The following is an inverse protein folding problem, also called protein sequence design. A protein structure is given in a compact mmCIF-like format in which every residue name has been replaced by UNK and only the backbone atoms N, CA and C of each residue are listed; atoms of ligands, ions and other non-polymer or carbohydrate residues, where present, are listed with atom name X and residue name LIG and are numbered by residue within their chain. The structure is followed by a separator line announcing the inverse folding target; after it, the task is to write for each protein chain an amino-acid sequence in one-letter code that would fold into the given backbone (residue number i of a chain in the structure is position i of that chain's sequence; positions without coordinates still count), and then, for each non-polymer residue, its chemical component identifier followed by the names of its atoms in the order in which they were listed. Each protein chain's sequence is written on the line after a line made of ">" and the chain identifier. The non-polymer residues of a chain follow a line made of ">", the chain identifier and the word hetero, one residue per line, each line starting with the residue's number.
data_IF_275013808140
#
_entry.id   IF_275013808140
#
_cell.length_a   1.000
_cell.length_b   1.000
_cell.length_c   1.000
_cell.angle_alpha   90.00
_cell.angle_beta   90.00
_cell.angle_gamma   90.00
#
_symmetry.space_group_name_H-M   'P 1'
#
loop_
_entity.id
_entity.type
_entity.pdbx_description
1 polymer ?
#
# COMPACT_ATOMS: atom_id res chain seq x y z
N UNK A 1 -15.51 9.10 13.53
CA UNK A 1 -15.51 8.70 12.71
C UNK A 1 -15.66 6.93 13.40
N UNK A 2 -14.72 6.38 14.01
CA UNK A 2 -14.56 4.84 14.03
C UNK A 2 -15.94 4.13 15.11
N UNK A 3 -15.89 5.05 15.99
CA UNK A 3 -17.29 4.31 16.78
C UNK A 3 -18.57 4.36 16.26
N UNK A 4 -18.86 5.41 15.26
CA UNK A 4 -20.18 5.48 14.59
C UNK A 4 -20.46 4.18 13.66
N UNK A 5 -19.04 3.42 13.24
CA UNK A 5 -18.88 2.45 12.31
C UNK A 5 -18.95 1.06 12.64
N UNK A 6 -18.77 1.18 13.84
CA UNK A 6 -18.92 -0.13 15.13
C UNK A 6 -20.24 -0.20 15.66
N UNK A 7 -20.70 0.86 16.03
CA UNK A 7 -22.33 1.34 16.41
C UNK A 7 -23.12 0.76 15.13
N UNK A 8 -23.16 0.52 13.94
CA UNK A 8 -23.64 0.12 12.97
C UNK A 8 -23.31 -1.07 12.65
N UNK A 9 -22.34 -1.59 12.87
CA UNK A 9 -21.90 -2.75 12.54
C UNK A 9 -22.74 -3.67 13.65
N UNK A 10 -22.97 -3.20 14.87
CA UNK A 10 -23.72 -3.68 15.53
C UNK A 10 -25.19 -4.19 15.48
N UNK A 11 -25.72 -3.13 14.67
CA UNK A 11 -27.11 -3.62 14.09
C UNK A 11 -27.90 -4.12 13.48
N UNK A 12 -26.64 -4.69 12.37
CA UNK A 12 -25.98 -6.22 11.67
C UNK A 12 -26.39 -6.84 12.06
N UNK A 13 -25.48 -7.14 13.11
CA UNK A 13 -25.45 -8.52 13.97
C UNK A 13 -26.76 -9.12 14.66
N UNK A 14 -27.57 -7.85 14.84
CA UNK A 14 -28.74 -7.86 15.62
C UNK A 14 -29.96 -8.82 14.80
N UNK A 15 -30.00 -8.53 13.46
CA UNK A 15 -30.91 -8.16 12.38
C UNK A 15 -30.65 -9.50 11.79
N UNK A 16 -29.50 -10.56 12.02
CA UNK A 16 -28.89 -11.77 11.78
C UNK A 16 -29.40 -12.81 12.37
N UNK A 17 -29.55 -12.48 13.59
CA UNK A 17 -29.84 -13.12 15.22
C UNK A 17 -31.47 -13.78 14.90
N UNK A 18 -32.15 -12.83 14.07
CA UNK A 18 -33.58 -12.81 14.70
C UNK A 18 -34.64 -13.69 13.61
N UNK A 19 -34.17 -14.37 12.38
CA UNK A 19 -35.05 -14.89 11.64
C UNK A 19 -34.61 -14.85 10.23
N UNK A 20 -35.23 -15.57 9.62
CA UNK A 20 -35.30 -16.38 8.25
C UNK A 20 -35.03 -14.79 7.10
N UNK A 21 -33.71 -14.51 7.22
CA UNK A 21 -33.67 -13.20 6.42
C UNK A 21 -33.74 -13.07 4.72
N UNK A 22 -34.69 -11.89 5.15
CA UNK A 22 -35.33 -11.62 3.78
C UNK A 22 -34.30 -11.17 2.48
N UNK A 23 -34.37 -11.57 0.95
CA UNK A 23 -34.08 -11.60 -0.13
C UNK A 23 -33.18 -10.27 0.07
N UNK A 24 -33.50 -8.96 0.39
CA UNK A 24 -32.87 -7.79 0.71
C UNK A 24 -31.81 -7.64 1.23
N UNK A 25 -31.37 -8.86 2.38
CA UNK A 25 -29.73 -8.83 3.22
C UNK A 25 -28.91 -9.40 2.48
N UNK A 26 -29.60 -10.39 1.71
CA UNK A 26 -28.53 -10.92 0.22
C UNK A 26 -28.18 -10.33 -0.33
N UNK A 27 -28.73 -8.86 -1.08
CA UNK A 27 -28.35 -7.76 -2.05
C UNK A 27 -27.18 -6.81 -1.02
N UNK A 28 -27.77 -6.46 0.05
CA UNK A 28 -26.87 -5.87 1.00
C UNK A 28 -25.65 -6.69 1.17
N UNK A 29 -25.43 -7.55 1.74
CA UNK A 29 -24.63 -8.38 1.48
C UNK A 29 -23.60 -8.54 -0.26
N UNK A 30 -24.41 -8.75 -0.97
CA UNK A 30 -23.30 -8.82 -2.00
C UNK A 30 -23.41 -7.05 -2.84
N UNK A 31 -23.40 -5.94 -2.08
CA UNK A 31 -23.57 -4.85 -2.32
C UNK A 31 -22.21 -4.57 -1.34
N UNK A 32 -21.98 -4.86 -0.09
CA UNK A 32 -20.95 -4.85 0.55
C UNK A 32 -19.66 -5.69 0.24
N UNK A 33 -19.84 -6.58 -0.25
CA UNK A 33 -18.59 -7.75 -0.79
C UNK A 33 -18.35 -6.55 -1.74
N UNK A 34 -18.84 -6.01 -2.75
CA UNK A 34 -18.46 -5.26 -3.84
C UNK A 34 -18.34 -3.52 -3.45
N UNK A 35 -18.23 -3.17 -2.93
CA UNK A 35 -17.56 -2.01 -2.18
C UNK A 35 -16.22 -2.03 -1.30
N UNK A 36 -16.06 -4.08 -0.33
CA UNK A 36 -15.12 -3.82 -0.01
C UNK A 36 -13.81 -4.07 -1.31
N UNK A 37 -14.65 -4.84 -2.53
CA UNK A 37 -13.35 -4.70 -3.72
C UNK A 37 -13.19 -3.77 -4.54
N UNK A 38 -14.39 -2.61 -4.21
CA UNK A 38 -13.48 -1.37 -4.95
C UNK A 38 -12.96 -0.69 -3.69
N UNK A 39 -13.31 -0.82 -2.55
CA UNK A 39 -12.09 -0.24 -1.37
C UNK A 39 -11.03 -0.80 -1.38
N UNK A 40 -9.97 -1.91 -2.09
CA UNK A 40 -9.39 -2.63 -2.24
C UNK A 40 -8.07 -2.22 -3.26
N UNK A 41 -8.92 -2.28 -4.34
CA UNK A 41 -8.95 -0.96 -5.72
C UNK A 41 -7.86 0.67 -5.50
N UNK A 42 -8.83 1.44 -4.56
CA UNK A 42 -8.72 2.23 -4.86
C UNK A 42 -7.64 2.53 -3.51
N UNK A 43 -7.59 1.87 -2.42
CA UNK A 43 -6.96 1.72 -1.37
C UNK A 43 -5.64 1.53 -1.76
N UNK A 44 -5.01 0.38 -2.70
CA UNK A 44 -4.01 -0.31 -3.38
C UNK A 44 -3.45 1.25 -4.57
N UNK A 45 -4.02 1.80 -5.39
CA UNK A 45 -4.09 2.82 -6.24
C UNK A 45 -3.70 4.16 -5.17
N UNK A 46 -3.98 3.96 -4.33
CA UNK A 46 -3.86 5.45 -3.57
C UNK A 46 -2.13 5.27 -2.64
N UNK A 47 -1.95 4.14 -2.10
CA UNK A 47 -0.64 4.03 -1.97
C UNK A 47 0.46 3.65 -2.51
N UNK A 48 0.25 3.13 -3.60
CA UNK A 48 1.12 3.26 -4.83
C UNK A 48 1.50 4.63 -5.84
N UNK A 49 -0.05 5.49 -5.73
CA UNK A 49 0.17 6.60 -6.24
C UNK A 49 0.90 7.19 -5.44
N UNK A 50 1.08 7.55 -4.09
CA UNK A 50 1.80 8.22 -2.99
C UNK A 50 3.40 7.42 -2.94
N UNK A 51 3.87 6.30 -3.23
CA UNK A 51 5.13 5.88 -3.75
C UNK A 51 5.44 5.93 -4.68
N UNK A 52 5.17 6.06 -6.21
CA UNK A 52 5.37 6.59 -7.16
C UNK A 52 5.93 7.91 -7.11
N UNK A 53 4.82 9.22 -6.46
CA UNK A 53 5.00 10.34 -5.97
C UNK A 53 6.35 10.64 -5.55
N UNK A 54 6.66 10.01 -4.67
CA UNK A 54 7.94 10.29 -3.79
C UNK A 54 8.90 9.68 -4.32
N UNK A 55 9.18 8.96 -5.48
CA UNK A 55 10.22 8.12 -6.25
C UNK A 55 10.39 9.09 -7.28
N UNK A 56 9.10 9.58 -7.88
CA UNK A 56 9.61 10.76 -9.61
C UNK A 56 10.21 11.84 -8.65
N UNK A 57 9.55 12.29 -7.33
CA UNK A 57 10.67 13.51 -7.21
C UNK A 57 11.92 13.13 -7.18
N UNK A 58 12.39 11.94 -5.92
CA UNK A 58 13.56 11.37 -5.47
C UNK A 58 14.55 11.94 -7.31
N UNK A 59 13.70 10.88 -8.35
CA UNK A 59 14.58 10.53 -9.41
C UNK A 59 14.77 12.85 -10.15
N UNK A 60 13.80 13.14 -10.10
CA UNK A 60 14.03 14.70 -10.30
C UNK A 60 14.96 15.13 -9.96
N UNK A 61 15.08 15.16 -8.21
CA UNK A 61 16.50 15.73 -7.67
C UNK A 61 17.53 15.24 -7.89
N UNK A 62 17.78 13.73 -8.04
CA UNK A 62 18.51 13.07 -8.47
C UNK A 62 19.33 13.96 -9.87
N UNK A 63 18.52 13.75 -10.66
CA UNK A 63 18.96 14.59 -12.51
C UNK A 63 19.57 15.73 -11.93
N UNK A 64 19.48 17.17 -10.79
CA UNK A 64 19.72 18.30 -10.67
C UNK A 64 21.31 18.04 -9.98
N UNK A 65 21.54 16.37 -9.61
CA UNK A 65 22.94 16.61 -8.95
C UNK A 65 23.95 16.44 -10.64
N UNK A 66 24.79 17.12 -10.50
CA UNK A 66 25.52 16.91 -11.63
C UNK A 66 26.47 16.28 -10.91
N UNK A 67 26.55 14.87 -10.89
CA UNK A 67 27.46 14.16 -10.03
C UNK A 67 27.97 13.24 -11.04
N UNK A 68 29.27 13.24 -11.64
CA UNK A 68 30.00 12.76 -12.31
C UNK A 68 30.78 11.55 -11.26
N UNK A 69 30.32 10.45 -11.58
CA UNK A 69 30.81 9.10 -10.17
C UNK A 69 32.20 9.45 -10.86
N UNK A 70 33.17 9.53 -9.35
CA UNK A 70 34.49 9.49 -9.55
C UNK A 70 34.96 8.07 -9.38
N UNK A 71 35.98 7.81 -10.42
CA UNK A 71 36.32 6.56 -10.86
C UNK A 71 38.23 6.58 -10.13
N UNK A 72 38.16 6.15 -8.80
CA UNK A 72 39.59 5.81 -8.26
C UNK A 72 40.03 4.40 -8.64
N UNK A 73 41.15 3.94 -8.86
CA UNK A 73 41.61 2.69 -9.33
C UNK A 73 40.97 1.30 -8.64
N UNK A 74 40.16 1.25 -7.53
CA UNK A 74 39.34 0.24 -6.98
C UNK A 74 37.90 0.00 -7.09
N UNK A 75 37.88 0.65 -8.38
CA UNK A 75 36.04 1.24 -9.01
C UNK A 75 35.44 2.59 -8.44
N UNK A 76 34.39 2.13 -8.98
CA UNK A 76 33.15 3.11 -8.60
C UNK A 76 32.81 3.01 -7.20
N UNK A 77 33.37 4.45 -6.51
CA UNK A 77 32.88 4.63 -5.16
C UNK A 77 31.86 4.78 -4.50
N UNK A 78 31.18 3.84 -3.28
CA UNK A 78 30.15 3.80 -3.05
C UNK A 78 29.26 5.56 -2.78
N UNK A 79 27.91 5.39 -3.08
CA UNK A 79 27.43 6.48 -2.99
C UNK A 79 27.45 7.15 -1.37
N UNK A 80 27.88 8.10 -1.29
CA UNK A 80 28.14 9.18 -0.20
C UNK A 80 27.76 10.59 -0.61
N UNK A 81 25.98 10.72 -0.09
CA UNK A 81 25.46 12.20 0.04
C UNK A 81 26.32 13.12 0.69
N UNK A 82 26.90 12.65 1.38
CA UNK A 82 28.10 13.83 2.18
C UNK A 82 28.79 14.36 1.27
N UNK A 83 29.42 13.23 0.75
CA UNK A 83 30.82 13.41 -0.31
C UNK A 83 31.15 14.09 -1.41
N UNK A 84 29.66 14.09 -2.25
CA UNK A 84 29.25 14.37 -3.98
C UNK A 84 28.42 16.03 -3.37
N UNK A 85 28.44 16.03 -1.57
CA UNK A 85 27.87 17.69 -1.76
C UNK A 85 26.74 17.75 -2.16
N UNK A 86 25.37 16.83 -1.87
CA UNK A 86 24.57 16.79 -2.40
C UNK A 86 23.55 17.48 -1.51
N UNK A 87 22.53 18.20 -2.24
CA UNK A 87 21.86 19.44 -1.16
C UNK A 87 20.52 18.48 -0.41
N UNK A 88 20.76 19.13 0.75
CA UNK A 88 19.91 18.18 1.83
C UNK A 88 18.47 17.89 1.70
N UNK A 89 17.96 18.90 0.66
CA UNK A 89 16.32 18.38 -0.43
C UNK A 89 16.57 17.30 -0.53
N UNK A 90 17.96 16.52 -1.32
CA UNK A 90 17.89 15.70 -1.70
C UNK A 90 18.21 14.33 -1.13
N UNK A 91 18.56 14.29 -0.21
CA UNK A 91 19.00 13.49 1.43
C UNK A 91 17.56 13.16 1.60
N UNK A 92 17.15 14.40 1.99
CA UNK A 92 15.80 13.63 2.92
C UNK A 92 14.85 13.18 1.81
N UNK A 93 14.51 13.65 0.54
CA UNK A 93 13.61 12.43 -0.43
C UNK A 93 14.33 11.30 -0.65
N UNK A 94 15.94 11.26 -0.78
CA UNK A 94 16.21 9.58 -0.82
C UNK A 94 16.10 9.15 0.36
N UNK A 95 15.68 9.29 1.78
CA UNK A 95 15.28 9.02 2.82
C UNK A 95 13.81 8.82 2.86
N UNK A 96 13.16 9.37 2.22
CA UNK A 96 11.91 9.60 2.43
C UNK A 96 11.39 8.36 1.20
N UNK A 97 12.16 8.25 0.18
CA UNK A 97 11.57 7.23 -1.12
C UNK A 97 12.09 6.01 -0.63
N UNK A 98 12.85 5.29 0.37
CA UNK A 98 13.37 4.53 1.19
C UNK A 98 12.46 4.14 1.70
N UNK A 99 12.04 4.96 2.77
CA UNK A 99 11.02 4.70 3.96
C UNK A 99 9.14 4.17 3.66
N UNK A 100 9.29 4.45 2.38
CA UNK A 100 7.96 4.15 1.43
C UNK A 100 8.29 3.09 1.12
N UNK A 101 9.01 2.09 0.88
CA UNK A 101 9.89 1.03 0.25
C UNK A 101 9.28 -0.39 1.22
N UNK A 102 10.04 0.05 2.69
CA UNK A 102 9.61 -0.48 4.30
C UNK A 102 7.62 -0.51 4.66
N UNK A 103 7.30 0.18 4.57
CA UNK A 103 5.79 0.44 4.82
C UNK A 103 5.19 -0.29 3.99
N UNK A 104 5.15 -1.63 4.75
CA UNK A 104 3.99 -2.23 3.77
C UNK A 104 2.08 -2.32 3.98
N UNK A 105 1.94 -1.75 2.90
CA UNK A 105 0.23 -1.89 3.30
C UNK A 105 -0.07 -3.47 3.29
N UNK A 106 0.61 -4.46 3.00
CA UNK A 106 -0.07 -5.72 2.68
C UNK A 106 -1.17 -6.26 3.79
N UNK A 107 -1.48 -5.89 5.39
CA UNK A 107 -1.82 -6.85 6.41
C UNK A 107 -3.86 -6.08 6.34
N UNK A 108 -3.53 -4.81 5.56
CA UNK A 108 -4.71 -3.96 5.81
C UNK A 108 -5.37 -5.13 4.46
N UNK A 109 -4.72 -5.45 2.77
CA UNK A 109 -4.94 -5.63 2.06
C UNK A 109 -5.53 -7.32 1.67
N UNK A 110 -4.99 -8.03 2.66
CA UNK A 110 -4.81 -9.44 3.36
C UNK A 110 -6.29 -9.25 3.99
N UNK A 111 -6.33 -8.24 5.43
CA UNK A 111 -7.65 -8.36 5.44
C UNK A 111 -9.33 -7.89 4.91
N UNK A 112 -8.80 -7.05 4.35
CA UNK A 112 -10.09 -6.61 3.23
C UNK A 112 -10.20 -7.89 2.14
N UNK A 113 -9.16 -8.94 1.64
CA UNK A 113 -9.66 -10.08 0.52
C UNK A 113 -10.41 -11.27 1.65
N UNK A 114 -9.98 -10.97 2.97
CA UNK A 114 -10.42 -12.06 3.54
C UNK A 114 -11.91 -11.76 4.07
N UNK A 115 -12.04 -10.72 4.06
CA UNK A 115 -13.34 -10.05 4.91
C UNK A 115 -14.25 -10.47 3.53
N UNK A 116 -14.01 -9.71 2.29
CA UNK A 116 -14.36 -9.93 1.03
C UNK A 116 -14.90 -11.09 0.43
N UNK A 117 -14.07 -12.37 0.80
CA UNK A 117 -14.10 -13.97 0.45
C UNK A 117 -15.22 -14.29 2.12
N UNK A 118 -14.97 -13.69 3.12
CA UNK A 118 -15.88 -14.46 3.85
C UNK A 118 -17.45 -13.62 3.74
N UNK A 119 -17.78 -12.87 3.28
CA UNK A 119 -19.04 -12.13 2.88
C UNK A 119 -19.66 -13.00 1.96
N UNK A 120 -18.73 -13.07 0.92
CA UNK A 120 -19.04 -13.99 -0.43
C UNK A 120 -19.91 -15.28 0.78
N UNK A 121 -18.91 -16.12 1.06
CA UNK A 121 -19.64 -16.99 1.23
C UNK A 121 -20.61 -17.34 1.99
N UNK A 122 -20.86 -16.04 3.28
CA UNK A 122 -22.37 -16.01 3.95
C UNK A 122 -23.42 -15.79 3.26
N UNK A 123 -23.38 -15.12 1.81
CA UNK A 123 -24.61 -14.65 1.48
C UNK A 123 -24.84 -15.92 0.15
N UNK A 124 -23.37 -16.41 -0.56
CA UNK A 124 -23.76 -17.55 -1.07
C UNK A 124 -24.28 -18.85 -0.64
N UNK A 125 -24.33 -18.46 0.61
CA UNK A 125 -25.40 -19.76 1.49
C UNK A 125 -26.63 -18.84 1.75
N UNK A 126 -27.30 -18.37 1.31
CA UNK A 126 -28.35 -17.60 1.44
C UNK A 126 -29.11 -17.95 0.21
N UNK A 127 -28.96 -18.80 -0.61
CA UNK A 127 -29.91 -19.29 -1.95
C UNK A 127 -30.38 -18.34 -2.51
N UNK A 128 -29.92 -17.15 -3.45
CA UNK A 128 -30.00 -16.33 -4.13
C UNK A 128 -30.53 -17.18 -5.51
N UNK A 129 -31.73 -16.53 -6.28
CA UNK A 129 -32.33 -16.95 -7.52
C UNK A 129 -30.45 -17.05 -8.15
N UNK A 130 -30.62 -18.13 -9.22
CA UNK A 130 -29.32 -18.88 -10.18
C UNK A 130 -29.39 -17.07 -11.36
N UNK A 131 -29.96 -16.85 -11.57
CA UNK A 131 -29.85 -15.77 -12.76
C UNK A 131 -28.59 -15.00 -12.38
N UNK A 132 -29.81 -14.27 -10.85
CA UNK A 132 -28.92 -12.84 -11.05
C UNK A 132 -27.36 -13.25 -10.12
N UNK A 133 -26.84 -14.51 -9.62
CA UNK A 133 -25.51 -14.84 -9.23
C UNK A 133 -24.70 -15.21 -10.45
N UNK A 134 -25.51 -15.28 -11.53
CA UNK A 134 -24.36 -15.10 -12.50
C UNK A 134 -23.93 -14.09 -13.09
N UNK A 135 -24.73 -12.56 -13.00
CA UNK A 135 -24.26 -11.76 -13.62
C UNK A 135 -23.30 -11.51 -12.42
N UNK A 136 -23.71 -10.84 -11.54
CA UNK A 136 -22.57 -10.68 -9.76
C UNK A 136 -21.21 -11.53 -10.06
N UNK A 137 -21.38 -12.88 -10.35
CA UNK A 137 -19.78 -13.58 -10.04
C UNK A 137 -19.16 -12.73 -11.57
N UNK A 138 -19.84 -12.36 -12.68
CA UNK A 138 -18.89 -12.65 -13.51
C UNK A 138 -18.55 -10.64 -13.56
N UNK A 139 -19.31 -10.24 -12.93
CA UNK A 139 -18.91 -8.51 -12.81
C UNK A 139 -17.65 -8.43 -11.99
N UNK A 140 -17.71 -9.28 -10.88
CA UNK A 140 -16.52 -9.56 -9.64
C UNK A 140 -15.34 -9.97 -10.29
N UNK A 141 -15.70 -11.19 -11.33
CA UNK A 141 -14.28 -11.81 -11.99
C UNK A 141 -13.76 -10.33 -12.90
N UNK A 142 -14.66 -9.93 -13.46
CA UNK A 142 -14.20 -8.90 -14.77
C UNK A 142 -13.19 -7.72 -13.45
N UNK A 143 -13.74 -7.50 -12.26
CA UNK A 143 -13.28 -6.30 -11.25
C UNK A 143 -11.68 -7.18 -10.74
N UNK A 144 -11.34 -8.21 -10.38
CA UNK A 144 -10.55 -8.95 -10.33
C UNK A 144 -9.45 -8.70 -11.37
N UNK A 145 -9.70 -9.19 -12.40
CA UNK A 145 -9.11 -9.14 -13.55
C UNK A 145 -8.63 -8.09 -13.45
N UNK A 146 -9.24 -6.69 -13.53
CA UNK A 146 -8.89 -5.30 -13.61
C UNK A 146 -8.21 -4.78 -12.67
N UNK A 147 -8.41 -5.46 -11.74
CA UNK A 147 -7.34 -5.04 -10.11
C UNK A 147 -6.20 -5.64 -10.50
N UNK A 148 -5.44 -6.98 -10.98
CA UNK A 148 -4.80 -7.53 -11.18
C UNK A 148 -4.07 -7.49 -12.20
N UNK A 149 -4.58 -6.43 -13.19
CA UNK A 149 -4.14 -5.97 -14.42
C UNK A 149 -3.43 -4.35 -14.00
N UNK A 150 -4.38 -3.70 -13.31
CA UNK A 150 -3.87 -2.39 -12.79
C UNK A 150 -2.31 -2.45 -11.89
N UNK A 151 -2.33 -3.20 -11.07
CA UNK A 151 -1.75 -3.66 -10.42
C UNK A 151 -0.23 -3.90 -11.38
N UNK A 152 -0.26 -5.25 -12.46
CA UNK A 152 0.84 -5.87 -12.85
C UNK A 152 0.99 -4.39 -13.94
N UNK A 153 0.63 -3.35 -14.28
CA UNK A 153 0.90 -2.39 -14.95
C UNK A 153 1.29 -1.31 -14.31
N UNK A 154 1.33 -0.99 -13.44
CA UNK A 154 2.05 -0.30 -11.77
C UNK A 154 3.74 -1.05 -11.86
N UNK A 155 3.39 -2.21 -11.61
CA UNK A 155 5.25 -2.55 -11.44
C UNK A 155 5.33 -2.72 -13.10
N UNK A 156 4.44 -2.09 -13.95
CA UNK A 156 5.46 -2.18 -15.12
C UNK A 156 6.24 -0.69 -15.78
N UNK A 157 5.49 -0.05 -15.23
CA UNK A 157 6.06 1.51 -15.11
C UNK A 157 6.99 1.76 -13.96
N UNK A 158 7.01 0.99 -12.49
CA UNK A 158 7.65 1.41 -11.78
C UNK A 158 9.32 0.86 -12.62
N UNK A 159 9.13 -0.61 -13.35
CA UNK A 159 10.11 -1.21 -13.57
C UNK A 159 10.81 -0.01 -14.91
N UNK A 160 10.19 0.59 -15.82
CA UNK A 160 10.57 1.43 -16.54
C UNK A 160 10.85 2.49 -16.19
N UNK A 161 10.78 2.99 -14.79
CA UNK A 161 11.31 4.30 -14.48
C UNK A 161 12.50 3.99 -13.64
N UNK A 162 12.48 2.67 -13.39
CA UNK A 162 13.51 1.90 -12.54
C UNK A 162 14.91 2.05 -13.63
N UNK A 163 14.50 1.18 -15.24
CA UNK A 163 15.72 1.16 -16.43
C UNK A 163 15.91 2.64 -16.63
N UNK A 164 15.03 3.92 -16.81
CA UNK A 164 15.51 5.16 -17.38
C UNK A 164 16.55 5.44 -16.24
N UNK A 165 16.26 5.46 -14.94
CA UNK A 165 17.14 6.14 -14.02
C UNK A 165 18.65 4.83 -13.50
N UNK A 166 18.41 3.87 -14.61
CA UNK A 166 19.85 3.10 -14.52
C UNK A 166 20.84 3.36 -15.30
N UNK A 167 20.65 4.30 -16.07
CA UNK A 167 20.90 5.29 -17.23
C UNK A 167 22.68 6.14 -16.18
N UNK A 168 22.16 6.43 -15.10
CA UNK A 168 23.63 7.06 -13.89
C UNK A 168 24.73 5.44 -13.52
N UNK A 169 25.39 5.35 -13.81
CA UNK A 169 26.32 4.51 -13.84
C UNK A 169 26.49 4.29 -11.84
N UNK A 170 26.27 2.93 -10.93
CA UNK A 170 26.37 2.94 -9.93
C UNK A 170 25.80 2.97 -9.35
N UNK A 171 24.20 1.57 -9.43
CA UNK A 171 24.15 1.62 -8.07
C UNK A 171 23.16 -0.10 -8.40
N UNK A 172 23.96 -0.81 -7.25
CA UNK A 172 23.96 -2.50 -7.11
C UNK A 172 22.18 -2.48 -6.49
N UNK A 173 21.62 -3.36 -7.31
CA UNK A 173 19.87 -3.84 -7.48
C UNK A 173 19.40 -3.90 -5.95
N UNK A 174 18.35 -2.91 -6.10
CA UNK A 174 17.17 -3.33 -4.90
C UNK A 174 15.80 -4.23 -5.12
N UNK A 175 16.26 -5.03 -4.26
CA UNK A 175 15.18 -6.00 -4.30
C UNK A 175 13.94 -5.90 -4.95
N UNK A 176 13.04 -5.94 -6.02
CA UNK A 176 11.44 -5.81 -6.05
C UNK A 176 10.99 -6.87 -5.65
N UNK A 177 10.09 -5.99 -4.69
CA UNK A 177 9.09 -7.50 -3.74
C UNK A 177 8.03 -7.87 -4.99
N UNK A 178 8.58 -9.47 -5.65
CA UNK A 178 7.79 -10.45 -6.64
C UNK A 178 7.39 -11.33 -5.66
N UNK A 179 6.28 -11.72 -4.69
CA UNK A 179 5.73 -12.87 -4.50
C UNK A 179 4.40 -13.07 -4.73
N UNK A 180 3.96 -14.15 -4.97
CA UNK A 180 2.58 -14.53 -5.21
C UNK A 180 1.88 -14.85 -4.12
N UNK A 181 0.61 -14.65 -3.95
CA UNK A 181 -0.09 -14.22 -2.70
C UNK A 181 -0.55 -15.78 -2.83
N UNK A 182 -0.28 -16.21 -0.94
CA UNK A 182 -0.39 -17.98 -0.56
C UNK A 182 -1.46 -17.20 0.41
N UNK A 183 -2.81 -17.01 -0.24
CA UNK A 183 -4.01 -16.78 0.95
C UNK A 183 -4.32 -18.40 1.99
N UNK A 184 -3.77 -17.66 3.10
CA UNK A 184 -4.46 -18.78 4.64
C UNK A 184 -5.52 -17.80 4.87
N UNK A 185 -7.04 -17.90 4.25
CA UNK A 185 -7.96 -18.00 4.87
C UNK A 185 -8.46 -18.06 6.30
N UNK A 186 -7.89 -17.63 7.30
CA UNK A 186 -9.34 -17.35 8.11
C UNK A 186 -10.36 -17.78 8.10
N UNK A 187 -10.98 -18.35 8.79
CA UNK A 187 -12.38 -19.10 9.23
C UNK A 187 -13.10 -17.46 9.58
N UNK A 188 -13.62 -16.29 9.09
CA UNK A 188 -13.95 -15.10 9.74
C UNK A 188 -15.56 -15.78 9.52
N UNK A 189 -16.23 -15.87 11.12
CA UNK A 189 -17.45 -16.29 11.41
C UNK A 189 -18.34 -15.62 10.94
N UNK A 190 -18.21 -13.68 11.04
CA UNK A 190 -19.50 -12.89 10.75
C UNK A 190 -18.50 -12.03 9.62
N UNK A 191 -19.54 -11.25 9.20
CA UNK A 191 -19.25 -9.72 8.57
C UNK A 191 -18.54 -8.74 9.22
N UNK A 192 -19.02 -8.96 10.56
CA UNK A 192 -18.47 -7.80 11.62
C UNK A 192 -17.32 -8.18 11.91
N UNK A 193 -16.36 -9.26 12.09
CA UNK A 193 -15.64 -9.85 12.52
C UNK A 193 -14.00 -9.22 11.04
N UNK A 194 -14.88 -9.40 9.90
CA UNK A 194 -14.17 -8.88 8.75
C UNK A 194 -13.76 -7.71 8.55
N UNK A 195 -14.65 -7.15 9.06
CA UNK A 195 -14.62 -5.44 9.36
C UNK A 195 -13.65 -5.17 10.64
N UNK A 196 -13.59 -5.25 11.65
CA UNK A 196 -12.99 -4.96 12.36
C UNK A 196 -11.40 -5.68 11.98
N UNK A 197 -11.12 -6.62 11.55
CA UNK A 197 -9.96 -7.08 10.90
C UNK A 197 -9.30 -6.19 10.44
N UNK A 198 -10.21 -5.46 9.27
CA UNK A 198 -9.71 -4.04 8.24
C UNK A 198 -9.10 -2.79 9.08
N UNK A 199 -10.07 -2.53 10.02
CA UNK A 199 -9.89 -1.40 10.79
C UNK A 199 -8.25 -1.48 11.57
N UNK A 200 -8.85 -2.86 12.36
CA UNK A 200 -6.92 -2.73 13.05
C UNK A 200 -6.10 -3.10 11.93
N UNK A 201 -6.24 -3.34 11.19
CA UNK A 201 -4.77 -3.38 10.16
C UNK A 201 -4.66 -2.25 9.59
N UNK A 202 -5.78 -1.42 9.21
CA UNK A 202 -5.79 0.16 8.81
C UNK A 202 -4.85 1.03 9.96
N UNK A 203 -5.37 0.67 11.80
CA UNK A 203 -4.39 0.87 12.40
C UNK A 203 -2.89 1.01 12.60
N UNK A 204 -2.70 -0.36 12.56
CA UNK A 204 -1.36 -0.39 12.59
C UNK A 204 -0.82 0.15 11.52
N UNK A 205 -0.99 -0.04 10.30
CA UNK A 205 -0.63 0.46 9.03
C UNK A 205 -0.34 2.29 9.44
N UNK A 206 -1.12 2.54 9.85
CA UNK A 206 -1.44 4.16 9.93
C UNK A 206 -0.19 4.45 11.02
N UNK A 207 -0.17 3.57 11.84
CA UNK A 207 0.82 3.88 13.21
C UNK A 207 2.14 3.46 12.83
N UNK A 208 2.68 2.60 12.27
CA UNK A 208 4.15 2.27 11.07
C UNK A 208 4.37 3.41 10.95
N UNK A 209 3.17 3.74 9.56
CA UNK A 209 3.58 4.80 8.70
C UNK A 209 3.90 6.38 9.18
N UNK A 210 3.10 6.96 10.34
CA UNK A 210 3.71 7.50 11.30
C UNK A 210 4.79 7.57 11.70
N UNK A 211 5.12 6.70 12.63
CA UNK A 211 6.43 6.23 13.18
C UNK A 211 7.30 6.19 11.96
N UNK A 212 7.46 5.89 11.08
CA UNK A 212 8.27 5.71 9.81
C UNK A 212 8.59 7.58 9.48
N UNK A 213 7.77 8.62 9.23
CA UNK A 213 7.88 9.88 9.19
C UNK A 213 8.34 10.50 10.05
N UNK A 214 8.04 10.24 11.59
CA UNK A 214 8.44 10.68 12.62
C UNK A 214 10.12 10.34 12.73
N UNK A 215 10.63 9.43 12.46
CA UNK A 215 12.20 8.51 12.35
C UNK A 215 12.75 9.18 10.74
N UNK A 216 12.31 9.63 10.40
CA UNK A 216 12.45 10.62 8.83
C UNK A 216 12.89 12.14 9.40
N UNK A 217 12.07 12.57 9.69
CA UNK A 217 12.04 13.86 10.27
C UNK A 217 13.17 14.08 11.24
N UNK A 218 12.98 12.95 12.53
CA UNK A 218 14.55 13.06 13.26
C UNK A 218 15.52 13.17 12.74
N UNK A 219 15.74 12.33 12.04
CA UNK A 219 17.47 11.76 11.00
C UNK A 219 17.32 12.87 10.12
N UNK A 220 16.94 13.82 9.45
CA UNK A 220 16.37 14.85 8.92
C UNK A 220 17.02 16.16 9.76
N UNK A 221 16.35 16.02 11.07
CA UNK A 221 16.89 17.36 11.72
C UNK A 221 18.60 17.24 12.27
N UNK A 222 19.05 15.67 12.33
CA UNK A 222 20.58 15.60 12.69
C UNK A 222 21.14 15.63 11.82
N UNK A 223 20.85 15.37 10.32
CA UNK A 223 21.63 15.72 9.07
C UNK A 223 21.80 17.31 9.43
N UNK A 224 20.97 17.84 9.51
CA UNK A 224 20.73 19.37 9.07
C UNK A 224 21.63 20.34 10.04
N UNK A 225 21.85 19.48 11.45
CA UNK A 225 22.37 20.41 12.21
C UNK A 225 24.31 19.69 12.17
N UNK A 226 24.37 18.65 12.01
CA UNK A 226 25.80 18.07 11.21
C UNK A 226 26.21 18.93 10.44
N UNK A 227 25.56 19.47 9.24
CA UNK A 227 26.05 20.39 8.02
C UNK A 227 26.41 21.57 8.85
N UNK A 228 25.58 22.11 9.55
CA UNK A 228 25.59 23.52 10.49
C UNK A 228 27.21 23.46 11.31
N UNK A 229 27.36 22.52 12.02
CA UNK A 229 28.12 22.21 12.91
C UNK A 229 29.73 21.94 11.41
N UNK A 230 29.42 21.79 10.28
CA UNK A 230 30.41 21.59 9.90
C UNK A 230 31.03 23.02 9.11
N UNK A 231 29.96 24.14 9.01
CA UNK A 231 30.59 25.48 8.58
C UNK A 231 30.53 26.59 9.26
N UNK A 232 30.85 26.03 10.94
CA UNK A 232 31.01 26.98 11.65
C UNK A 232 32.23 26.95 11.65
N UNK A 233 33.31 28.13 11.82
CA UNK A 233 34.58 28.30 12.06
C UNK A 233 34.97 28.45 13.48
N UNK A 234 35.61 27.84 13.33
CA UNK A 234 36.66 27.23 14.90
C UNK A 234 37.30 28.95 15.38
#
# INVERSE_FOLDING_TARGET
>A
MQCLAISEAKRLDLNISGGKLSGDHADEMMQLEMEILKWISNFSAWVNAQRNYVKALNGWLLLCLHHEPEETADGVTPYSPRRIGAPLVFVVSNRWSQTMDWNSEREVLDAMQASAAAIHHLWEQQNIEPNEWKIAIRDRDKWLRALKKKSKNIHREMASLKKKLAVVPGHTGLPVYQRPFKGHTAELSSAQLGLEKIFEAMKDYSASTVKAYRELLQHCGKERIARENAIAPF
#
